data_IF_223110134398
#
_entry.id   IF_223110134398
#
_cell.length_a   1.000
_cell.length_b   1.000
_cell.length_c   1.000
_cell.angle_alpha   90.00
_cell.angle_beta   90.00
_cell.angle_gamma   90.00
#
_symmetry.space_group_name_H-M   'P 1'
#
loop_
_entity.id
_entity.type
_entity.pdbx_description
1 polymer ?
#
# COMPACT_ATOMS: atom_id res chain seq x y z
N UNK A 1 42.34 67.28 -16.24
CA UNK A 1 43.47 67.67 -16.76
C UNK A 1 44.17 66.91 -15.86
N UNK A 2 45.04 66.03 -16.26
CA UNK A 2 46.50 65.09 -15.69
C UNK A 2 46.15 64.64 -15.05
N UNK A 3 46.32 62.68 -14.94
CA UNK A 3 47.35 62.29 -14.23
C UNK A 3 48.50 62.65 -14.10
N UNK A 4 49.29 62.27 -12.87
CA UNK A 4 50.41 61.26 -12.40
C UNK A 4 51.00 62.10 -11.21
N UNK A 5 51.59 60.72 -10.72
CA UNK A 5 52.86 60.31 -9.72
C UNK A 5 52.95 59.64 -8.45
N UNK A 6 52.92 58.30 -8.86
CA UNK A 6 54.11 57.81 -7.88
C UNK A 6 54.19 57.82 -6.38
N UNK A 7 54.11 56.38 -5.67
CA UNK A 7 55.34 55.62 -5.58
C UNK A 7 56.24 56.18 -4.75
N UNK A 8 56.25 55.39 -3.53
CA UNK A 8 58.08 55.16 -3.03
C UNK A 8 57.45 54.01 -1.21
N UNK A 9 57.91 52.81 -1.07
CA UNK A 9 58.67 52.54 0.10
C UNK A 9 57.93 51.95 0.78
N UNK A 10 58.44 50.57 1.03
CA UNK A 10 58.53 49.12 1.81
C UNK A 10 59.62 49.87 3.39
N UNK A 11 59.69 48.88 4.14
CA UNK A 11 59.26 47.77 4.49
C UNK A 11 58.96 46.98 6.03
N UNK A 12 58.33 45.43 5.91
CA UNK A 12 58.68 45.00 7.35
C UNK A 12 57.94 44.58 8.47
N UNK A 13 57.69 43.14 7.86
CA UNK A 13 57.28 41.87 8.89
C UNK A 13 56.69 41.03 8.76
N UNK A 14 57.53 39.49 9.26
CA UNK A 14 57.24 38.65 8.80
C UNK A 14 55.90 37.29 9.39
N UNK A 15 56.02 36.55 8.66
CA UNK A 15 55.04 34.78 8.97
C UNK A 15 55.83 34.10 9.70
N UNK A 16 55.70 33.64 10.65
CA UNK A 16 55.30 31.27 9.91
C UNK A 16 54.14 31.00 10.47
N UNK A 17 54.30 30.14 9.32
CA UNK A 17 53.81 28.87 9.33
C UNK A 17 52.34 28.30 9.65
N UNK A 18 51.55 27.20 9.12
CA UNK A 18 50.86 26.29 9.16
C UNK A 18 50.91 25.37 10.18
N UNK A 19 50.15 24.28 10.55
CA UNK A 19 49.44 22.92 10.49
C UNK A 19 47.77 22.78 10.18
N UNK A 20 48.11 21.77 9.31
CA UNK A 20 47.13 20.26 10.10
C UNK A 20 45.75 19.82 9.95
N UNK A 21 45.33 19.30 8.44
CA UNK A 21 44.35 18.77 8.38
C UNK A 21 43.66 17.86 9.71
N UNK A 22 42.45 17.77 9.69
CA UNK A 22 41.66 16.53 10.79
C UNK A 22 40.72 15.38 9.75
N UNK A 23 40.73 14.04 10.12
CA UNK A 23 40.34 13.06 9.54
C UNK A 23 39.13 13.00 10.32
N UNK A 24 38.05 12.07 10.22
CA UNK A 24 36.60 12.22 10.71
C UNK A 24 36.54 10.91 12.01
N UNK A 25 35.64 11.59 13.17
CA UNK A 25 34.91 10.57 14.19
C UNK A 25 34.18 11.28 14.94
N UNK A 26 32.79 11.14 14.67
CA UNK A 26 32.02 10.97 15.75
C UNK A 26 31.31 12.01 16.76
N UNK A 27 30.63 12.52 17.55
CA UNK A 27 29.23 12.64 17.38
C UNK A 27 28.28 13.85 18.65
N UNK A 28 27.32 14.95 18.11
CA UNK A 28 26.43 15.15 18.76
C UNK A 28 26.46 16.49 19.17
N UNK A 29 25.58 17.12 19.91
CA UNK A 29 23.68 16.83 19.12
C UNK A 29 23.26 18.06 17.99
N UNK A 30 21.91 16.98 17.51
CA UNK A 30 20.98 18.77 17.48
C UNK A 30 20.26 17.86 15.91
N UNK A 31 19.29 16.53 16.29
CA UNK A 31 18.34 16.33 15.38
C UNK A 31 16.80 16.99 15.65
N UNK A 32 16.35 17.47 14.86
CA UNK A 32 15.04 18.29 14.65
C UNK A 32 14.19 16.97 13.89
N UNK A 33 13.31 16.17 14.70
CA UNK A 33 12.94 15.25 14.14
C UNK A 33 11.65 15.38 13.24
N UNK A 34 11.66 14.66 12.25
CA UNK A 34 10.66 14.32 11.08
C UNK A 34 9.52 13.37 11.54
N UNK A 35 8.74 13.14 11.91
CA UNK A 35 7.64 12.23 12.85
C UNK A 35 6.74 12.07 11.19
N UNK A 36 7.77 10.56 10.48
CA UNK A 36 6.73 9.71 9.59
C UNK A 36 7.13 8.57 9.46
N UNK A 37 7.50 7.85 10.08
CA UNK A 37 7.73 6.22 10.08
C UNK A 37 6.57 5.84 11.43
N UNK A 38 5.70 4.96 11.86
CA UNK A 38 5.37 4.46 12.39
C UNK A 38 5.63 3.30 12.36
N UNK A 39 6.32 2.80 14.17
CA UNK A 39 6.68 1.24 14.14
C UNK A 39 6.06 0.07 13.73
N UNK A 40 6.88 -1.04 13.24
CA UNK A 40 6.18 -2.09 12.91
C UNK A 40 6.04 -2.81 14.21
N UNK A 41 4.58 -3.50 14.52
CA UNK A 41 4.43 -4.17 16.05
C UNK A 41 5.27 -5.70 16.13
N UNK A 42 5.95 -5.06 17.22
CA UNK A 42 6.62 -6.52 17.38
C UNK A 42 6.20 -7.72 18.13
N UNK A 43 5.78 -8.22 18.01
CA UNK A 43 5.20 -9.68 18.66
C UNK A 43 5.92 -10.35 19.70
N UNK A 44 5.82 -10.05 21.00
CA UNK A 44 6.63 -10.55 21.67
C UNK A 44 6.58 -12.21 21.94
N UNK A 45 7.61 -12.78 22.22
CA UNK A 45 7.65 -14.04 22.76
C UNK A 45 7.78 -14.15 23.69
N UNK A 46 6.70 -15.03 24.76
CA UNK A 46 6.22 -15.33 25.88
C UNK A 46 7.19 -17.22 25.98
N UNK A 47 8.03 -17.08 26.87
CA UNK A 47 8.52 -18.24 27.04
C UNK A 47 8.19 -19.24 28.56
N UNK A 48 7.85 -20.55 29.39
CA UNK A 48 7.47 -21.26 29.93
C UNK A 48 6.59 -22.63 29.19
N UNK A 49 6.98 -23.63 29.76
CA UNK A 49 7.96 -24.53 30.68
C UNK A 49 7.22 -26.11 30.40
N UNK A 50 8.05 -27.10 30.15
CA UNK A 50 7.58 -27.85 30.05
C UNK A 50 7.37 -28.92 31.27
N UNK A 51 7.82 -30.44 31.56
CA UNK A 51 7.25 -31.43 30.95
C UNK A 51 6.26 -32.67 31.29
N UNK A 52 6.09 -33.46 30.27
CA UNK A 52 5.78 -34.77 30.75
C UNK A 52 5.95 -35.99 29.79
N UNK A 53 6.44 -36.99 30.21
CA UNK A 53 6.62 -38.26 29.49
C UNK A 53 5.77 -39.15 29.14
N UNK A 54 5.90 -40.27 28.48
CA UNK A 54 5.41 -41.69 28.21
C UNK A 54 5.87 -41.77 27.09
N UNK A 55 6.31 -43.11 26.36
CA UNK A 55 6.78 -44.51 26.44
C UNK A 55 6.28 -45.10 25.10
N UNK A 56 7.59 -45.41 24.68
CA UNK A 56 7.24 -46.77 23.60
C UNK A 56 6.68 -47.93 23.84
N UNK A 57 6.26 -48.34 22.80
CA UNK A 57 6.98 -49.61 22.28
C UNK A 57 7.13 -50.34 21.23
N UNK A 58 8.17 -51.15 21.44
CA UNK A 58 9.22 -51.95 20.32
C UNK A 58 7.90 -52.48 19.72
N UNK A 59 8.55 -53.08 18.67
CA UNK A 59 7.82 -54.80 17.13
C UNK A 59 8.56 -54.62 16.54
N UNK A 60 9.51 -55.96 16.70
CA UNK A 60 10.57 -56.28 15.52
C UNK A 60 10.29 -56.82 14.92
N UNK A 61 10.69 -56.76 13.62
CA UNK A 61 11.15 -57.54 11.84
C UNK A 61 10.27 -58.60 12.17
N UNK A 62 10.17 -59.49 10.39
CA UNK A 62 11.56 -59.32 9.51
C UNK A 62 11.58 -59.13 7.91
N UNK A 63 12.58 -59.12 7.51
CA UNK A 63 12.48 -59.06 6.26
C UNK A 63 11.89 -60.20 5.04
N UNK A 64 11.91 -59.77 3.40
CA UNK A 64 11.39 -61.04 2.85
C UNK A 64 12.22 -60.34 1.33
N UNK A 65 12.98 -60.68 0.86
CA UNK A 65 13.87 -60.31 -0.63
C UNK A 65 13.35 -60.86 -2.05
N UNK A 66 13.76 -60.24 -2.66
CA UNK A 66 13.86 -60.50 -4.42
C UNK A 66 12.47 -60.20 -5.15
N UNK A 67 13.09 -59.45 -6.21
CA UNK A 67 12.84 -59.88 -8.02
C UNK A 67 11.94 -59.62 -8.80
N UNK A 68 12.28 -58.37 -9.42
CA UNK A 68 12.16 -58.17 -10.77
C UNK A 68 10.79 -58.84 -11.64
N UNK A 69 10.65 -58.10 -12.58
CA UNK A 69 9.80 -58.12 -13.68
C UNK A 69 8.73 -57.33 -14.47
N UNK A 70 9.05 -56.90 -15.20
CA UNK A 70 8.56 -56.26 -16.48
C UNK A 70 7.37 -55.21 -16.80
N UNK A 71 7.29 -53.60 -17.19
CA UNK A 71 6.46 -53.12 -17.19
C UNK A 71 5.66 -53.95 -18.58
N UNK A 72 4.54 -52.81 -18.37
CA UNK A 72 4.14 -52.82 -19.96
C UNK A 72 3.53 -51.07 -20.15
N UNK A 73 3.41 -50.58 -21.33
CA UNK A 73 3.32 -49.37 -21.69
C UNK A 73 2.14 -49.14 -21.81
N UNK A 74 1.51 -48.11 -21.54
CA UNK A 74 0.39 -47.42 -21.74
C UNK A 74 -0.76 -47.11 -20.28
N UNK A 75 -0.29 -46.00 -19.67
CA UNK A 75 -0.62 -44.96 -19.43
C UNK A 75 -0.74 -43.02 -19.15
N UNK A 76 -0.57 -42.93 -20.31
CA UNK A 76 -0.10 -41.27 -20.85
C UNK A 76 -1.60 -40.33 -20.54
N UNK A 77 -2.68 -40.84 -20.23
CA UNK A 77 -3.65 -40.24 -20.12
C UNK A 77 -4.42 -40.52 -18.94
N UNK A 78 -3.86 -41.14 -18.16
CA UNK A 78 -4.52 -41.36 -16.55
C UNK A 78 -3.78 -40.72 -15.45
N UNK A 79 -2.50 -40.03 -16.21
CA UNK A 79 -1.64 -39.55 -14.80
C UNK A 79 -2.05 -37.57 -14.88
N UNK A 80 -3.28 -37.57 -15.78
CA UNK A 80 -3.59 -36.06 -15.90
C UNK A 80 -4.80 -35.83 -14.81
N UNK A 81 -5.36 -36.91 -14.54
CA UNK A 81 -6.59 -36.80 -13.36
C UNK A 81 -5.93 -37.15 -11.80
N UNK A 82 -5.19 -37.94 -11.85
CA UNK A 82 -4.68 -38.28 -10.40
C UNK A 82 -3.45 -37.09 -9.79
N UNK A 83 -3.15 -36.11 -11.20
CA UNK A 83 -2.29 -34.74 -10.30
C UNK A 83 -3.10 -33.59 -9.27
N UNK A 84 -4.29 -33.88 -9.46
CA UNK A 84 -5.56 -32.84 -9.13
C UNK A 84 -5.96 -32.80 -7.75
N UNK A 85 -5.28 -34.28 -6.85
CA UNK A 85 -5.63 -34.35 -5.64
C UNK A 85 -4.84 -34.53 -4.70
N UNK A 86 -3.67 -34.62 -5.37
CA UNK A 86 -2.27 -34.62 -4.13
C UNK A 86 -2.25 -33.18 -3.57
N UNK A 87 -2.44 -33.27 -2.78
CA UNK A 87 -2.31 -32.12 -1.48
C UNK A 87 -0.95 -31.14 -2.03
N UNK A 88 -0.95 -29.91 -1.74
CA UNK A 88 -0.17 -28.68 -2.24
C UNK A 88 1.00 -28.62 -1.52
N UNK A 89 2.65 -29.41 -1.60
CA UNK A 89 3.38 -29.37 -0.72
C UNK A 89 4.51 -28.65 -0.85
N UNK A 90 5.89 -28.36 -0.40
CA UNK A 90 6.64 -27.33 -0.56
C UNK A 90 7.08 -27.35 -2.10
N UNK A 91 7.04 -28.52 -2.61
CA UNK A 91 7.23 -27.93 -3.98
C UNK A 91 6.30 -27.00 -5.40
N UNK A 92 5.19 -27.26 -4.60
CA UNK A 92 4.61 -26.04 -4.93
C UNK A 92 4.43 -24.74 -4.50
N UNK A 93 4.79 -24.80 -3.34
CA UNK A 93 5.31 -22.94 -3.01
C UNK A 93 6.42 -22.96 -3.81
N UNK A 94 7.56 -23.82 -4.10
CA UNK A 94 8.61 -23.76 -4.87
C UNK A 94 8.59 -23.27 -5.79
N UNK A 95 7.83 -24.08 -6.72
CA UNK A 95 7.68 -23.56 -8.12
C UNK A 95 6.43 -22.15 -8.30
N UNK A 96 5.65 -21.98 -7.45
CA UNK A 96 4.76 -20.27 -7.37
C UNK A 96 6.31 -19.50 -6.58
N UNK A 97 7.07 -19.48 -6.30
CA UNK A 97 8.92 -18.52 -5.34
C UNK A 97 8.93 -18.21 -6.65
N UNK A 98 9.33 -19.77 -7.64
CA UNK A 98 10.38 -18.90 -9.02
C UNK A 98 9.92 -18.28 -9.42
N UNK A 99 8.48 -18.98 -9.96
CA UNK A 99 7.75 -18.12 -11.19
C UNK A 99 7.42 -16.60 -10.71
N UNK A 100 7.25 -16.67 -9.65
CA UNK A 100 6.89 -14.49 -9.09
C UNK A 100 8.48 -13.87 -9.51
N UNK A 101 9.26 -14.83 -8.69
CA UNK A 101 10.71 -14.46 -9.52
C UNK A 101 11.03 -13.97 -10.64
N UNK A 102 10.80 -14.82 -11.27
CA UNK A 102 10.76 -14.56 -13.04
C UNK A 102 10.40 -13.70 -13.34
N UNK A 103 8.97 -13.79 -12.90
CA UNK A 103 8.09 -12.22 -13.63
C UNK A 103 8.35 -11.16 -12.86
N UNK A 104 9.42 -11.19 -11.68
CA UNK A 104 9.65 -10.05 -11.15
C UNK A 104 10.87 -9.42 -12.24
N UNK A 105 12.16 -10.19 -12.09
CA UNK A 105 12.68 -9.81 -13.14
C UNK A 105 12.93 -9.92 -14.75
N UNK A 106 11.60 -10.24 -15.05
CA UNK A 106 10.98 -10.00 -16.14
C UNK A 106 10.54 -8.17 -16.23
N UNK A 107 9.88 -8.11 -15.53
CA UNK A 107 9.10 -6.45 -14.95
C UNK A 107 10.33 -5.77 -14.86
N UNK A 108 11.72 -6.44 -14.32
CA UNK A 108 12.52 -5.36 -14.01
C UNK A 108 13.80 -4.82 -15.18
N UNK A 109 13.70 -6.22 -16.03
CA UNK A 109 14.24 -5.68 -17.34
C UNK A 109 13.51 -4.78 -18.48
N UNK A 110 12.11 -5.02 -18.78
CA UNK A 110 11.29 -3.91 -19.06
C UNK A 110 11.46 -2.67 -18.87
N UNK A 111 11.31 -2.63 -17.42
CA UNK A 111 11.27 -1.37 -16.50
C UNK A 111 12.57 -0.30 -17.16
N UNK A 112 13.61 -0.97 -17.22
CA UNK A 112 15.09 -0.61 -17.74
C UNK A 112 15.01 -0.33 -19.22
N UNK A 113 14.17 -1.24 -20.06
CA UNK A 113 14.31 -0.79 -21.45
C UNK A 113 13.52 0.51 -22.23
N UNK A 114 12.21 0.42 -20.82
CA UNK A 114 11.51 1.31 -20.90
C UNK A 114 11.88 2.70 -20.41
N UNK A 115 12.63 2.51 -19.63
CA UNK A 115 13.02 3.60 -18.99
C UNK A 115 14.28 4.19 -19.66
N UNK A 116 15.34 3.70 -20.81
CA UNK A 116 15.85 4.44 -21.77
C UNK A 116 16.15 4.45 -23.41
N UNK A 117 14.69 4.44 -23.33
CA UNK A 117 13.76 4.87 -24.59
C UNK A 117 12.78 5.36 -24.60
N UNK A 118 12.80 6.73 -25.07
CA UNK A 118 12.40 7.96 -25.45
C UNK A 118 11.12 8.04 -26.27
N UNK A 119 10.76 6.39 -26.48
CA UNK A 119 9.92 6.47 -27.15
C UNK A 119 8.48 6.85 -26.90
N UNK A 120 7.16 7.27 -27.71
CA UNK A 120 6.03 7.60 -27.59
C UNK A 120 5.21 6.96 -26.49
N UNK A 121 5.36 5.91 -26.55
CA UNK A 121 4.53 4.37 -25.79
C UNK A 121 5.38 4.23 -24.37
N UNK A 122 6.60 4.87 -24.13
CA UNK A 122 7.29 4.24 -22.73
C UNK A 122 7.12 4.59 -21.40
N UNK A 123 6.29 5.48 -21.65
CA UNK A 123 5.42 5.88 -20.18
C UNK A 123 4.18 5.00 -19.72
N UNK A 124 3.44 4.75 -20.70
CA UNK A 124 2.98 3.25 -19.80
C UNK A 124 3.48 2.03 -20.02
N UNK A 125 3.98 1.88 -20.49
CA UNK A 125 4.92 0.78 -20.32
C UNK A 125 5.80 0.60 -19.26
N UNK A 126 6.20 1.75 -19.10
CA UNK A 126 7.19 1.63 -17.74
C UNK A 126 6.50 1.98 -16.16
N UNK A 127 5.08 2.61 -16.86
CA UNK A 127 4.08 2.35 -15.66
C UNK A 127 3.66 1.34 -15.31
N UNK A 128 3.85 0.16 -16.37
CA UNK A 128 2.89 -0.81 -16.71
C UNK A 128 4.19 -1.79 -16.26
N UNK A 129 4.98 -2.07 -16.29
CA UNK A 129 6.18 -2.20 -15.73
C UNK A 129 6.66 -2.23 -14.01
N UNK A 130 6.46 -0.92 -13.50
CA UNK A 130 6.85 -0.75 -12.17
C UNK A 130 6.01 -1.49 -11.62
N UNK A 131 4.27 -1.34 -12.10
CA UNK A 131 2.92 -1.76 -11.38
C UNK A 131 3.29 -3.53 -11.51
N UNK A 132 3.72 -4.47 -12.23
CA UNK A 132 4.14 -5.58 -12.25
C UNK A 132 5.20 -6.34 -11.04
N UNK A 133 6.49 -5.41 -11.21
CA UNK A 133 7.42 -5.30 -10.48
C UNK A 133 7.28 -5.30 -8.70
N UNK A 134 6.11 -4.19 -8.43
CA UNK A 134 5.03 -4.22 -7.11
C UNK A 134 4.19 -5.40 -6.83
N UNK A 135 3.44 -5.79 -7.91
CA UNK A 135 2.50 -6.97 -7.35
C UNK A 135 3.28 -8.27 -7.70
N UNK A 136 4.35 -8.43 -7.53
CA UNK A 136 5.76 -9.52 -8.07
C UNK A 136 6.14 -9.55 -6.35
N UNK A 137 6.37 -8.47 -6.47
CA UNK A 137 7.49 -8.03 -5.11
C UNK A 137 6.57 -8.34 -3.55
N UNK A 138 5.11 -8.53 -3.89
CA UNK A 138 4.04 -8.31 -2.62
C UNK A 138 3.55 -9.47 -2.70
N UNK A 139 3.70 -10.15 -3.47
CA UNK A 139 3.25 -11.54 -4.09
C UNK A 139 4.28 -12.73 -2.94
N UNK A 140 5.70 -12.14 -3.26
CA UNK A 140 7.20 -13.03 -2.68
C UNK A 140 6.70 -13.04 -1.66
N UNK A 141 6.84 -10.95 -0.75
CA UNK A 141 7.08 -11.12 0.70
C UNK A 141 5.60 -11.62 1.12
N UNK A 142 4.30 -11.80 0.62
CA UNK A 142 3.19 -12.66 0.87
C UNK A 142 3.61 -13.81 1.33
N UNK A 143 4.29 -14.35 0.16
CA UNK A 143 4.33 -15.92 0.55
C UNK A 143 5.44 -16.13 1.61
N UNK A 144 6.42 -15.36 1.58
CA UNK A 144 7.22 -15.70 2.69
C UNK A 144 6.74 -15.48 4.46
N UNK A 145 5.60 -14.73 3.94
CA UNK A 145 5.34 -13.93 5.54
C UNK A 145 4.15 -15.65 5.91
N UNK A 146 3.25 -15.87 4.78
CA UNK A 146 2.38 -16.98 5.22
C UNK A 146 3.14 -18.66 5.27
N UNK A 147 3.78 -18.99 4.62
CA UNK A 147 4.59 -20.13 4.22
C UNK A 147 5.88 -20.24 5.16
N UNK A 148 6.14 -19.29 6.14
CA UNK A 148 7.26 -18.98 6.68
C UNK A 148 7.87 -20.26 7.64
N UNK A 149 7.20 -21.41 8.45
CA UNK A 149 7.35 -22.20 8.88
C UNK A 149 8.47 -23.37 7.93
N UNK A 150 8.34 -23.06 6.49
CA UNK A 150 8.79 -24.14 5.09
C UNK A 150 10.12 -23.35 5.16
N UNK A 151 10.12 -22.24 5.20
CA UNK A 151 11.49 -21.52 4.53
C UNK A 151 12.26 -21.54 5.43
N UNK A 152 13.82 -20.72 4.79
CA UNK A 152 14.65 -20.75 5.93
C UNK A 152 14.45 -19.22 6.18
N UNK A 153 14.52 -18.86 7.59
CA UNK A 153 14.20 -18.36 8.48
C UNK A 153 15.11 -17.18 8.65
N UNK A 154 16.19 -16.97 8.73
CA UNK A 154 17.19 -15.75 8.53
C UNK A 154 17.38 -15.55 7.01
N UNK A 155 17.50 -16.24 6.51
CA UNK A 155 16.84 -15.91 4.69
C UNK A 155 15.95 -14.65 4.77
N UNK A 156 14.23 -15.28 5.01
CA UNK A 156 13.27 -14.54 4.92
C UNK A 156 12.81 -13.47 5.78
N UNK A 157 13.51 -13.34 7.16
CA UNK A 157 13.18 -12.23 8.08
C UNK A 157 14.41 -11.30 7.27
N UNK A 158 15.37 -11.59 6.43
CA UNK A 158 16.32 -10.81 5.39
C UNK A 158 15.84 -9.97 4.67
N UNK A 159 14.56 -11.10 3.95
CA UNK A 159 14.66 -10.33 2.63
C UNK A 159 13.27 -9.35 2.28
N UNK A 160 12.40 -10.18 3.52
CA UNK A 160 11.16 -9.37 3.43
C UNK A 160 11.00 -7.48 3.66
N UNK A 161 11.68 -7.32 4.69
CA UNK A 161 11.98 -5.72 4.64
C UNK A 161 12.13 -5.12 3.57
N UNK A 162 13.28 -5.79 2.85
CA UNK A 162 14.18 -4.99 1.57
C UNK A 162 12.67 -4.89 0.70
N UNK A 163 12.07 -6.19 0.21
CA UNK A 163 10.76 -6.24 -0.56
C UNK A 163 9.33 -5.24 -0.22
N UNK A 164 9.43 -5.31 0.72
CA UNK A 164 8.70 -4.12 1.66
C UNK A 164 8.84 -2.72 1.23
N UNK A 165 10.03 -1.93 1.31
CA UNK A 165 11.19 -1.44 1.40
C UNK A 165 11.10 -0.79 -0.41
N UNK A 166 11.04 -1.63 -1.30
CA UNK A 166 11.33 -1.60 -3.04
C UNK A 166 9.44 -1.42 -3.01
N UNK A 167 8.80 -2.29 -2.74
CA UNK A 167 6.91 -1.98 -3.19
C UNK A 167 6.71 -1.18 -2.46
N UNK A 168 7.29 -0.55 -1.45
CA UNK A 168 6.36 0.93 -0.87
C UNK A 168 7.40 2.06 -1.53
N UNK A 169 8.26 2.08 -2.04
CA UNK A 169 9.32 3.16 -2.51
C UNK A 169 8.34 3.51 -3.85
N UNK A 170 8.12 2.17 -4.59
CA UNK A 170 7.59 2.52 -6.77
C UNK A 170 6.14 2.66 -6.66
N UNK A 171 5.50 2.49 -4.81
CA UNK A 171 4.20 2.95 -4.56
C UNK A 171 3.39 4.43 -5.00
N UNK A 172 4.72 4.64 -4.14
CA UNK A 172 4.72 6.43 -3.87
C UNK A 172 3.85 7.49 -4.91
N UNK A 173 4.92 7.24 -5.83
CA UNK A 173 4.47 7.87 -7.48
C UNK A 173 3.07 7.80 -7.79
N UNK A 174 2.50 6.61 -8.12
CA UNK A 174 1.16 6.31 -8.13
C UNK A 174 0.26 6.26 -7.08
N UNK A 175 0.55 6.46 -6.21
CA UNK A 175 -0.16 6.92 -5.06
C UNK A 175 -0.69 8.32 -5.00
N UNK A 176 0.18 9.27 -5.04
CA UNK A 176 0.42 10.63 -5.21
C UNK A 176 -0.49 11.09 -6.30
N UNK A 177 -0.47 10.52 -8.07
CA UNK A 177 -1.58 10.27 -8.86
C UNK A 177 -2.59 10.24 -8.63
N UNK A 178 -3.28 8.90 -8.26
CA UNK A 178 -4.17 8.40 -8.19
C UNK A 178 -5.19 9.68 -7.05
N UNK A 179 -4.60 9.79 -6.01
CA UNK A 179 -5.08 10.48 -4.76
C UNK A 179 -5.29 11.94 -5.37
N UNK A 180 -4.71 12.50 -6.59
CA UNK A 180 -4.58 13.69 -7.31
C UNK A 180 -6.08 13.67 -7.97
N UNK A 181 -6.18 12.82 -9.04
CA UNK A 181 -7.01 12.62 -9.58
C UNK A 181 -8.55 12.30 -9.00
N UNK A 182 -8.14 11.49 -7.71
CA UNK A 182 -9.43 11.58 -7.06
C UNK A 182 -10.02 12.38 -6.66
N UNK A 183 -9.01 13.23 -5.87
CA UNK A 183 -9.33 14.57 -4.85
C UNK A 183 -10.14 15.56 -6.29
N UNK A 184 -9.18 15.91 -7.50
CA UNK A 184 -10.04 16.65 -8.26
C UNK A 184 -10.95 16.16 -8.98
N UNK A 185 -11.50 14.61 -8.79
CA UNK A 185 -12.83 14.54 -9.47
C UNK A 185 -13.59 14.68 -8.56
N UNK A 186 -13.29 14.51 -6.93
CA UNK A 186 -14.27 14.56 -6.07
C UNK A 186 -14.68 16.51 -5.97
N UNK A 187 -13.54 17.29 -6.37
CA UNK A 187 -13.76 18.57 -6.33
C UNK A 187 -14.72 19.33 -7.19
N UNK A 188 -14.86 18.17 -8.94
CA UNK A 188 -16.01 19.13 -9.67
C UNK A 188 -16.96 18.46 -9.29
N UNK A 189 -17.51 17.18 -8.69
CA UNK A 189 -18.66 16.28 -8.57
C UNK A 189 -19.20 17.52 -7.44
N UNK A 190 -18.38 18.17 -6.12
CA UNK A 190 -18.67 18.63 -5.52
C UNK A 190 -19.30 20.25 -5.94
N UNK A 191 -18.83 20.77 -6.42
CA UNK A 191 -19.17 22.25 -7.24
C UNK A 191 -20.06 21.97 -8.54
N UNK A 192 -20.43 20.92 -9.03
CA UNK A 192 -21.39 20.64 -9.82
C UNK A 192 -22.74 20.51 -9.32
N UNK A 193 -22.33 19.71 -7.74
CA UNK A 193 -23.95 19.48 -6.86
C UNK A 193 -24.68 20.94 -6.25
N UNK A 194 -23.49 21.57 -6.11
CA UNK A 194 -23.87 22.93 -5.65
C UNK A 194 -25.04 23.91 -6.74
N UNK A 195 -24.67 23.90 -8.24
CA UNK A 195 -25.71 24.13 -9.41
C UNK A 195 -26.81 23.45 -9.80
N UNK A 196 -27.30 22.55 -8.90
CA UNK A 196 -28.63 22.18 -8.82
C UNK A 196 -29.76 22.63 -7.62
N UNK A 197 -30.66 22.83 -8.56
CA UNK A 197 -31.57 23.18 -8.05
C UNK A 197 -32.56 22.18 -6.94
N UNK A 198 -31.97 22.82 -5.77
CA UNK A 198 -32.97 21.95 -4.69
C UNK A 198 -34.73 21.85 -5.16
N UNK A 199 -35.63 21.13 -5.20
CA UNK A 199 -36.87 21.33 -5.67
C UNK A 199 -37.36 21.85 -4.49
N UNK A 200 -38.41 23.02 -4.68
CA UNK A 200 -39.39 23.90 -3.81
C UNK A 200 -40.44 23.03 -3.25
N UNK A 201 -40.23 22.65 -2.26
CA UNK A 201 -41.29 21.97 -0.92
C UNK A 201 -43.07 23.33 -1.79
N UNK A 202 -43.58 22.10 -2.30
CA UNK A 202 -44.88 22.65 -3.02
C UNK A 202 -45.63 22.87 -1.22
N UNK A 203 -46.43 24.30 -1.12
CA UNK A 203 -46.87 24.70 0.23
C UNK A 203 -47.77 26.03 -0.34
N UNK A 204 -49.12 24.79 -0.75
CA UNK A 204 -50.31 25.51 -0.23
C UNK A 204 -50.91 26.85 -1.00
N UNK A 205 -51.78 27.87 -1.46
CA UNK A 205 -52.10 28.56 -2.02
C UNK A 205 -52.88 29.65 -0.88
N UNK A 206 -52.98 30.62 -0.50
CA UNK A 206 -53.67 31.27 0.37
C UNK A 206 -53.37 33.00 -0.03
N UNK A 207 -54.74 33.50 -0.85
CA UNK A 207 -55.01 34.74 -1.30
C UNK A 207 -54.15 36.21 -1.00
N UNK A 208 -54.42 36.74 -2.14
CA UNK A 208 -53.55 38.03 -2.57
C UNK A 208 -53.95 39.22 -1.61
N UNK A 209 -52.64 40.34 -1.21
CA UNK A 209 -52.91 41.43 -1.03
C UNK A 209 -51.49 41.99 -1.84
N UNK A 210 -52.02 43.56 -2.09
CA UNK A 210 -51.04 44.41 -3.40
C UNK A 210 -49.61 44.68 -3.10
N UNK A 211 -49.32 44.88 -4.34
CA UNK A 211 -47.67 45.19 -4.76
C UNK A 211 -46.95 46.03 -3.31
N UNK A 212 -45.50 45.66 -3.36
CA UNK A 212 -44.52 46.47 -3.04
C UNK A 212 -43.20 45.73 -4.25
N UNK A 213 -42.64 46.73 -4.63
CA UNK A 213 -41.57 46.31 -5.31
C UNK A 213 -40.51 45.25 -4.69
N UNK A 214 -40.09 43.97 -6.28
CA UNK A 214 -39.24 43.05 -5.87
C UNK A 214 -37.68 44.04 -5.74
N UNK A 215 -37.31 43.66 -4.41
CA UNK A 215 -35.80 43.77 -4.09
C UNK A 215 -35.05 42.74 -4.51
N UNK A 216 -34.61 42.20 -5.41
CA UNK A 216 -33.35 41.28 -5.90
C UNK A 216 -32.99 40.24 -5.31
N UNK A 217 -33.36 39.09 -5.70
CA UNK A 217 -32.60 37.88 -5.26
C UNK A 217 -30.90 38.20 -5.13
N UNK A 218 -30.35 38.24 -3.92
CA UNK A 218 -29.19 37.75 -3.44
C UNK A 218 -28.88 36.64 -3.11
N UNK A 219 -28.32 35.68 -3.69
CA UNK A 219 -27.37 35.21 -3.35
C UNK A 219 -26.11 34.64 -4.83
N UNK A 220 -25.77 35.35 -5.60
CA UNK A 220 -24.92 35.08 -6.69
C UNK A 220 -23.26 35.08 -6.23
N UNK A 221 -23.24 36.03 -5.02
CA UNK A 221 -21.89 36.68 -5.03
C UNK A 221 -21.28 35.67 -3.67
N UNK A 222 -21.98 34.78 -3.36
CA UNK A 222 -21.65 33.99 -2.26
C UNK A 222 -21.37 32.46 -2.97
N UNK A 223 -22.24 31.71 -4.31
CA UNK A 223 -21.67 30.99 -5.09
C UNK A 223 -20.61 30.99 -5.79
N UNK A 224 -20.20 32.35 -6.26
CA UNK A 224 -19.21 32.82 -6.67
C UNK A 224 -17.86 32.44 -6.18
N UNK A 225 -17.81 33.30 -4.82
CA UNK A 225 -16.58 32.89 -3.88
C UNK A 225 -16.48 31.37 -3.72
N UNK A 226 -17.27 30.66 -3.59
CA UNK A 226 -17.39 29.12 -3.60
C UNK A 226 -17.26 28.31 -4.74
N UNK A 227 -17.39 28.23 -5.50
CA UNK A 227 -16.78 28.05 -6.65
C UNK A 227 -14.91 28.41 -7.19
N UNK A 228 -14.92 29.86 -6.99
CA UNK A 228 -13.35 30.68 -6.70
C UNK A 228 -12.90 29.79 -5.42
N UNK A 229 -13.47 29.60 -4.50
CA UNK A 229 -12.81 28.72 -3.73
C UNK A 229 -12.21 27.17 -4.06
N UNK A 230 -13.30 26.36 -4.26
CA UNK A 230 -13.14 25.20 -4.98
C UNK A 230 -12.01 24.88 -6.36
N UNK A 231 -12.00 26.20 -6.96
CA UNK A 231 -10.74 26.05 -8.40
C UNK A 231 -9.31 26.24 -7.85
N UNK A 232 -9.44 27.10 -6.47
CA UNK A 232 -8.18 27.88 -5.77
C UNK A 232 -7.54 26.47 -4.56
N UNK A 233 -8.77 25.44 -4.64
CA UNK A 233 -8.22 24.38 -3.68
C UNK A 233 -8.28 23.20 -4.46
N UNK A 234 -8.73 23.20 -5.57
CA UNK A 234 -8.01 22.51 -6.93
C UNK A 234 -6.41 22.72 -7.42
N UNK A 235 -6.35 23.83 -7.42
CA UNK A 235 -4.82 23.96 -7.77
C UNK A 235 -3.96 24.37 -7.04
N UNK A 236 -4.27 23.92 -5.62
CA UNK A 236 -3.37 24.19 -4.22
C UNK A 236 -2.95 22.34 -4.58
N UNK A 237 -4.15 21.85 -4.20
CA UNK A 237 -3.63 20.24 -4.41
C UNK A 237 -3.53 19.86 -5.89
N UNK A 238 -3.01 20.08 -6.97
CA UNK A 238 -2.88 19.77 -8.01
C UNK A 238 -1.17 19.74 -7.99
N UNK A 239 -0.93 21.38 -7.21
CA UNK A 239 0.55 21.88 -6.87
C UNK A 239 1.18 20.97 -6.12
N UNK A 240 0.72 20.31 -4.92
CA UNK A 240 1.19 19.93 -3.79
C UNK A 240 1.32 18.43 -4.19
N UNK A 241 0.81 17.98 -4.83
CA UNK A 241 0.37 16.42 -5.48
C UNK A 241 1.49 15.99 -6.61
N UNK A 242 1.57 16.95 -7.51
CA UNK A 242 2.59 16.91 -8.06
C UNK A 242 3.81 17.24 -7.53
N UNK A 243 4.13 18.11 -7.35
CA UNK A 243 5.52 18.29 -6.38
C UNK A 243 6.16 16.79 -5.70
N UNK A 244 5.01 16.56 -4.60
CA UNK A 244 5.15 15.09 -3.96
C UNK A 244 5.50 13.90 -5.47
N UNK A 245 5.00 13.88 -6.29
CA UNK A 245 4.54 12.65 -7.15
C UNK A 245 6.45 12.91 -7.73
N UNK A 246 6.33 14.14 -8.38
CA UNK A 246 7.73 14.23 -8.83
C UNK A 246 9.53 14.24 -7.72
N UNK A 247 9.29 14.38 -6.50
CA UNK A 247 9.92 13.94 -5.53
C UNK A 247 10.18 12.10 -5.42
N UNK A 248 8.82 11.68 -5.34
CA UNK A 248 8.71 10.43 -5.17
C UNK A 248 9.06 9.51 -6.47
N UNK A 249 8.81 10.10 -7.50
CA UNK A 249 9.60 9.48 -8.71
C UNK A 249 11.18 9.51 -9.01
N UNK A 250 11.70 10.86 -8.18
CA UNK A 250 13.07 11.28 -8.00
C UNK A 250 13.85 9.79 -7.52
N UNK A 251 12.72 9.73 -5.82
CA UNK A 251 13.85 8.56 -5.08
C UNK A 251 13.68 7.64 -5.24
N UNK A 252 12.56 6.86 -6.41
CA UNK A 252 12.23 5.79 -7.02
C UNK A 252 13.59 5.48 -7.78
N UNK A 253 13.56 5.89 -9.09
CA UNK A 253 14.91 6.45 -10.00
C UNK A 253 15.83 6.21 -8.94
N UNK A 254 16.42 6.98 -7.52
CA UNK A 254 18.05 6.53 -7.03
C UNK A 254 17.78 5.21 -6.40
N UNK A 255 16.53 4.78 -6.14
CA UNK A 255 16.39 3.57 -4.93
C UNK A 255 16.82 2.27 -5.78
N UNK A 256 16.44 2.53 -7.51
CA UNK A 256 16.37 1.51 -8.18
C UNK A 256 17.63 1.63 -8.92
N UNK A 257 18.13 2.06 -8.84
CA UNK A 257 20.13 2.56 -8.79
C UNK A 257 20.73 2.26 -7.82
N UNK A 258 20.27 2.18 -7.04
CA UNK A 258 21.22 1.74 -5.65
C UNK A 258 21.74 0.77 -5.24
N UNK A 259 22.87 0.08 -4.37
CA UNK A 259 23.37 -1.50 -3.97
C UNK A 259 22.82 -1.73 -3.59
N UNK A 260 21.48 -1.17 -2.27
CA UNK A 260 20.94 -1.94 -1.89
C UNK A 260 19.58 -2.75 -2.83
N UNK A 261 19.25 -1.97 -3.40
CA UNK A 261 18.18 -2.40 -4.85
C UNK A 261 19.00 -3.39 -5.49
N UNK A 262 20.34 -3.38 -5.81
CA UNK A 262 20.97 -4.75 -6.57
C UNK A 262 21.10 -5.88 -6.03
N UNK A 263 21.34 -5.74 -4.51
CA UNK A 263 21.79 -6.77 -3.62
C UNK A 263 19.96 -7.68 -3.22
N UNK A 264 18.72 -6.87 -3.79
CA UNK A 264 17.93 -7.78 -3.51
C UNK A 264 17.47 -8.17 -5.05
N UNK A 265 17.69 -7.75 -5.67
CA UNK A 265 17.30 -8.46 -7.27
C UNK A 265 18.25 -9.07 -7.45
N UNK A 266 19.50 -9.46 -7.01
CA UNK A 266 20.55 -10.92 -6.97
C UNK A 266 19.84 -11.84 -5.81
N UNK A 267 19.46 -11.49 -4.54
CA UNK A 267 18.66 -12.58 -4.14
C UNK A 267 17.48 -12.78 -4.19
N UNK A 268 16.63 -12.34 -5.21
CA UNK A 268 15.16 -12.72 -6.26
C UNK A 268 16.07 -13.78 -7.47
N UNK A 269 16.76 -12.96 -7.83
CA UNK A 269 17.69 -13.82 -9.14
C UNK A 269 17.97 -15.51 -8.63
N UNK A 270 18.59 -15.67 -7.43
CA UNK A 270 18.83 -16.55 -6.66
C UNK A 270 17.49 -17.53 -6.35
N UNK A 271 16.96 -16.99 -5.99
CA UNK A 271 15.02 -16.89 -5.65
C UNK A 271 14.55 -18.04 -7.04
N UNK A 272 14.61 -17.11 -8.19
CA UNK A 272 14.44 -17.83 -9.47
C UNK A 272 14.80 -19.57 -9.85
N UNK A 273 15.97 -19.96 -9.36
CA UNK A 273 16.26 -21.19 -9.09
C UNK A 273 16.33 -21.89 -8.60
N UNK A 274 16.58 -21.68 -7.20
CA UNK A 274 17.08 -22.45 -6.01
C UNK A 274 15.88 -21.64 -4.76
N UNK A 275 15.27 -22.71 -4.09
CA UNK A 275 13.97 -21.60 -2.99
C UNK A 275 14.50 -22.53 -1.60
N UNK A 276 15.08 -21.66 -0.67
CA UNK A 276 15.30 -22.10 0.44
C UNK A 276 14.51 -22.68 1.34
N UNK A 277 13.98 -24.23 1.10
CA UNK A 277 12.99 -25.05 1.91
C UNK A 277 13.63 -25.66 2.97
N UNK A 278 13.31 -25.55 4.08
CA UNK A 278 13.52 -26.42 5.28
C UNK A 278 13.07 -28.10 4.89
N UNK A 279 13.89 -28.52 5.38
CA UNK A 279 14.56 -30.33 5.07
C UNK A 279 12.95 -31.23 5.54
N UNK A 280 11.64 -30.71 6.00
CA UNK A 280 10.61 -31.42 6.07
C UNK A 280 9.53 -30.78 5.11
N UNK A 281 9.93 -29.54 3.89
CA UNK A 281 8.69 -28.96 3.38
C UNK A 281 8.33 -29.60 2.38
N UNK A 282 9.22 -30.68 1.81
CA UNK A 282 9.08 -31.55 0.84
C UNK A 282 7.22 -32.20 0.79
N UNK A 283 7.22 -32.84 2.08
CA UNK A 283 6.23 -33.81 1.97
C UNK A 283 4.45 -32.96 2.98
N UNK A 284 5.43 -31.67 3.79
CA UNK A 284 4.34 -30.75 4.23
C UNK A 284 3.00 -30.56 3.63
N UNK A 285 1.83 -30.50 4.05
CA UNK A 285 0.84 -29.79 3.53
C UNK A 285 0.72 -28.42 3.70
N UNK A 286 0.36 -27.72 2.27
CA UNK A 286 0.31 -26.15 2.35
C UNK A 286 -1.33 -25.56 3.28
N UNK A 287 -2.40 -26.74 3.32
CA UNK A 287 -3.88 -25.93 3.21
C UNK A 287 -3.65 -25.92 5.07
N UNK A 288 -3.04 -26.23 5.76
CA UNK A 288 -3.24 -25.66 7.09
C UNK A 288 -2.50 -24.18 7.54
N UNK A 289 -1.36 -24.12 6.68
CA UNK A 289 -0.97 -22.64 6.82
C UNK A 289 -1.69 -21.77 6.63
N UNK A 290 -2.65 -21.99 5.25
CA UNK A 290 -3.60 -20.84 4.39
C UNK A 290 -4.87 -20.67 5.19
N UNK A 291 -5.16 -22.03 6.16
CA UNK A 291 -6.31 -21.99 6.73
C UNK A 291 -6.25 -21.25 7.98
N UNK A 292 -4.79 -21.35 8.67
CA UNK A 292 -3.99 -19.74 9.76
C UNK A 292 -4.33 -18.53 9.11
N UNK A 293 -3.87 -18.65 7.82
CA UNK A 293 -3.92 -17.01 7.72
C UNK A 293 -5.52 -16.70 6.90
N UNK A 294 -6.90 -17.86 6.56
CA UNK A 294 -8.23 -17.23 6.90
C UNK A 294 -8.41 -17.10 8.16
N UNK A 295 -7.82 -17.88 9.06
CA UNK A 295 -8.34 -18.29 10.60
C UNK A 295 -8.16 -16.16 11.16
N UNK A 296 -6.78 -15.77 10.91
CA UNK A 296 -6.11 -14.64 11.56
C UNK A 296 -7.21 -13.21 10.98
N UNK A 297 -8.03 -13.51 9.33
CA UNK A 297 -8.31 -12.37 8.48
C UNK A 297 -9.81 -12.64 8.98
N UNK A 298 -10.43 -13.94 9.54
CA UNK A 298 -11.61 -14.01 10.26
C UNK A 298 -11.96 -13.30 11.58
N UNK A 299 -10.87 -13.39 12.57
CA UNK A 299 -10.45 -12.88 13.88
C UNK A 299 -10.40 -11.27 13.60
N UNK A 300 -9.27 -11.17 12.75
CA UNK A 300 -9.42 -9.39 12.51
C UNK A 300 -10.48 -8.81 12.09
N UNK A 301 -11.46 -9.39 11.39
CA UNK A 301 -13.23 -9.20 11.06
C UNK A 301 -14.06 -8.69 11.89
N UNK A 302 -13.75 -9.89 12.61
CA UNK A 302 -14.64 -10.02 14.14
C UNK A 302 -14.84 -8.59 15.16
N UNK A 303 -13.18 -8.07 15.03
CA UNK A 303 -12.90 -7.72 15.89
C UNK A 303 -12.64 -6.29 15.21
N UNK A 304 -13.69 -6.00 14.28
CA UNK A 304 -13.85 -4.51 13.64
C UNK A 304 -15.25 -3.99 13.85
N UNK A 305 -15.27 -2.82 13.99
CA UNK A 305 -16.59 -1.86 15.00
C UNK A 305 -17.29 -2.11 13.86
N UNK A 306 -18.43 -2.88 13.75
CA UNK A 306 -19.00 -2.97 12.25
C UNK A 306 -20.38 -2.68 12.91
N UNK A 307 -20.72 -2.59 14.14
CA UNK A 307 -21.73 -1.75 14.14
C UNK A 307 -22.32 -0.25 14.38
N UNK A 308 -21.13 0.25 14.29
CA UNK A 308 -20.81 1.60 13.84
C UNK A 308 -20.44 2.22 12.53
N UNK A 309 -20.21 1.04 11.62
CA UNK A 309 -20.32 1.49 10.32
C UNK A 309 -21.59 0.74 9.69
N UNK A 310 -22.57 0.54 10.44
CA UNK A 310 -24.29 0.01 9.90
C UNK A 310 -24.71 1.27 9.77
N UNK A 311 -24.34 2.81 9.90
CA UNK A 311 -24.85 4.08 9.44
C UNK A 311 -24.32 4.69 8.50
N UNK A 312 -24.70 4.93 6.59
CA UNK A 312 -23.89 5.41 6.09
C UNK A 312 -23.24 7.34 6.76
N UNK A 313 -24.32 7.85 7.51
CA UNK A 313 -23.67 8.50 8.19
C UNK A 313 -23.30 8.26 9.41
N UNK A 314 -22.31 8.22 10.11
CA UNK A 314 -21.86 8.49 11.65
C UNK A 314 -20.81 9.53 11.47
N UNK A 315 -21.52 10.70 12.45
CA UNK A 315 -21.03 12.05 12.51
C UNK A 315 -20.50 12.13 13.01
N UNK A 316 -20.00 11.14 14.32
CA UNK A 316 -18.85 11.31 15.50
C UNK A 316 -17.38 11.46 14.56
N UNK A 317 -17.22 10.92 13.41
CA UNK A 317 -16.14 11.13 12.47
C UNK A 317 -15.30 12.68 12.08
N UNK A 318 -16.50 13.67 12.11
CA UNK A 318 -16.62 15.21 11.36
C UNK A 318 -16.57 15.85 12.54
N UNK A 319 -16.86 15.78 14.04
CA UNK A 319 -16.32 15.92 14.82
C UNK A 319 -14.72 15.64 15.52
N UNK A 320 -14.01 14.97 15.60
CA UNK A 320 -12.92 14.55 16.01
C UNK A 320 -11.63 14.71 14.51
N UNK A 321 -12.37 15.52 13.53
CA UNK A 321 -11.32 15.75 12.41
C UNK A 321 -10.54 17.03 12.19
N UNK A 322 -11.04 17.66 13.81
CA UNK A 322 -10.33 19.21 14.31
C UNK A 322 -8.97 19.08 15.05
N UNK A 323 -8.70 18.12 15.43
CA UNK A 323 -7.63 17.71 16.82
C UNK A 323 -6.65 17.86 16.48
N UNK A 324 -5.68 18.54 16.58
CA UNK A 324 -4.13 18.64 16.17
C UNK A 324 -3.38 17.16 16.68
N UNK A 325 -4.25 16.21 16.97
CA UNK A 325 -3.42 14.87 17.43
C UNK A 325 -3.09 14.02 16.12
N UNK A 326 -1.85 13.68 15.85
CA UNK A 326 -1.02 12.59 14.97
C UNK A 326 -2.28 11.44 14.45
N UNK A 327 -3.24 11.31 15.78
CA UNK A 327 -3.84 9.95 15.39
C UNK A 327 -5.34 10.75 15.16
N UNK A 328 -5.66 11.25 14.00
CA UNK A 328 -7.36 11.87 13.66
C UNK A 328 -8.29 10.93 13.48
N UNK A 329 -8.00 9.60 13.64
CA UNK A 329 -8.90 8.80 13.11
C UNK A 329 -8.56 7.30 13.41
N UNK A 330 -8.21 7.16 14.78
CA UNK A 330 -8.03 5.50 15.08
C UNK A 330 -8.72 4.29 14.53
N UNK A 331 -9.66 4.94 14.26
CA UNK A 331 -11.09 3.40 13.18
C UNK A 331 -10.10 2.56 12.18
N UNK A 332 -9.23 4.05 11.54
CA UNK A 332 -8.81 3.38 10.17
C UNK A 332 -7.85 2.45 10.11
N UNK A 333 -7.25 2.21 11.73
CA UNK A 333 -5.91 1.18 11.12
C UNK A 333 -6.41 -0.49 11.46
N UNK A 334 -7.50 -1.06 12.32
CA UNK A 334 -7.95 -1.99 11.75
C UNK A 334 -8.23 -2.39 10.59
N UNK A 335 -8.86 -1.52 9.78
CA UNK A 335 -9.38 -1.50 8.53
C UNK A 335 -7.99 -2.01 7.70
N UNK A 336 -7.32 -0.93 8.16
CA UNK A 336 -6.23 -1.14 7.24
C UNK A 336 -5.08 -2.75 7.84
N UNK A 337 -5.54 -2.85 8.59
CA UNK A 337 -4.83 -4.39 8.91
C UNK A 337 -5.38 -5.38 8.00
N UNK A 338 -7.12 -5.43 8.36
CA UNK A 338 -7.85 -6.60 7.47
C UNK A 338 -7.46 -6.33 6.32
N UNK A 339 -7.26 -5.31 5.10
CA UNK A 339 -7.17 -5.29 4.11
C UNK A 339 -5.66 -5.88 3.50
N UNK A 340 -4.76 -5.90 4.66
CA UNK A 340 -3.37 -6.92 4.41
C UNK A 340 -3.41 -8.04 4.64
N UNK A 341 -4.44 -8.46 5.93
CA UNK A 341 -5.18 -9.80 5.80
C UNK A 341 -5.66 -10.70 4.83
N UNK A 342 -6.36 -9.78 4.09
CA UNK A 342 -7.05 -10.00 3.16
C UNK A 342 -6.12 -10.40 1.58
N UNK A 343 -5.75 -9.61 2.08
CA UNK A 343 -4.20 -10.19 0.46
C UNK A 343 -3.23 -11.11 0.52
N UNK A 344 -3.03 -11.49 2.21
CA UNK A 344 -2.23 -12.21 2.77
C UNK A 344 -2.59 -13.79 2.33
N UNK A 345 -3.87 -13.68 2.56
CA UNK A 345 -4.83 -14.93 2.51
C UNK A 345 -4.97 -15.22 1.01
N UNK A 346 -5.52 -14.21 0.13
CA UNK A 346 -5.54 -14.20 -1.70
C UNK A 346 -4.26 -14.56 -2.03
N UNK A 347 -3.54 -14.67 -1.33
CA UNK A 347 -1.75 -15.09 -2.30
C UNK A 347 -2.06 -16.06 -1.25
N UNK A 348 -2.19 -16.33 -0.13
CA UNK A 348 -1.85 -18.07 0.18
C UNK A 348 -2.89 -19.13 -0.62
N UNK A 349 -4.14 -18.34 -1.06
CA UNK A 349 -5.04 -18.93 -2.67
C UNK A 349 -4.37 -19.32 -3.76
N UNK A 350 -3.80 -18.45 -3.98
CA UNK A 350 -2.83 -18.33 -4.91
C UNK A 350 -1.93 -19.23 -5.60
N UNK A 351 -0.81 -19.76 -3.70
CA UNK A 351 -0.06 -20.88 -3.92
C UNK A 351 -1.01 -22.15 -4.19
N UNK A 352 -1.89 -22.37 -3.60
CA UNK A 352 -2.76 -23.92 -3.25
C UNK A 352 -2.90 -24.49 -4.39
N UNK A 353 -3.75 -23.37 -5.39
CA UNK A 353 -4.21 -23.39 -6.43
C UNK A 353 -3.08 -23.23 -7.54
N UNK A 354 -1.98 -23.67 -7.77
CA UNK A 354 -0.87 -23.48 -8.40
C UNK A 354 -0.85 -22.75 -9.41
N UNK A 355 -1.43 -21.35 -9.26
CA UNK A 355 -0.67 -20.18 -10.09
C UNK A 355 -1.93 -18.69 -9.95
N UNK A 356 -1.84 -17.75 -10.32
CA UNK A 356 -2.66 -16.58 -10.68
C UNK A 356 -4.14 -16.75 -11.44
N UNK A 357 -4.24 -17.91 -12.00
CA UNK A 357 -5.28 -17.82 -12.72
C UNK A 357 -6.23 -19.07 -12.33
N UNK A 358 -6.47 -19.18 -11.37
CA UNK A 358 -7.77 -20.24 -10.70
C UNK A 358 -9.05 -18.94 -10.69
N UNK A 359 -10.35 -19.86 -10.27
CA UNK A 359 -11.38 -18.36 -10.34
C UNK A 359 -11.30 -17.88 -8.81
N UNK A 360 -11.00 -16.71 -8.32
CA UNK A 360 -11.01 -15.75 -7.34
C UNK A 360 -12.34 -16.09 -7.07
N UNK A 361 -12.76 -15.72 -5.78
CA UNK A 361 -14.42 -16.28 -5.15
C UNK A 361 -14.49 -14.33 -5.25
N UNK A 362 -15.27 -14.08 -6.70
CA UNK A 362 -16.01 -12.61 -6.82
C UNK A 362 -16.17 -12.16 -5.27
N UNK A 363 -16.82 -12.70 -4.45
CA UNK A 363 -17.40 -12.11 -2.66
C UNK A 363 -15.91 -11.10 -2.50
N UNK A 364 -14.30 -12.15 -2.20
CA UNK A 364 -13.33 -11.49 -2.08
C UNK A 364 -12.69 -11.28 -2.75
N UNK A 365 -13.01 -10.78 -4.10
CA UNK A 365 -12.16 -9.83 -5.04
C UNK A 365 -13.23 -8.28 -4.53
N UNK A 366 -14.78 -8.18 -4.58
CA UNK A 366 -15.33 -7.23 -4.02
C UNK A 366 -15.25 -6.94 -2.48
N UNK A 367 -14.72 -7.52 -1.50
CA UNK A 367 -14.08 -7.07 -0.35
C UNK A 367 -13.05 -6.35 -0.46
N UNK A 368 -11.96 -6.88 -1.06
CA UNK A 368 -10.57 -6.56 -1.20
C UNK A 368 -10.56 -4.91 -2.30
N UNK A 369 -11.88 -4.61 -3.29
CA UNK A 369 -11.94 -4.04 -4.11
C UNK A 369 -12.79 -2.40 -2.67
N UNK A 370 -13.22 -2.93 -1.66
CA UNK A 370 -14.05 -2.28 -0.78
C UNK A 370 -12.90 -1.84 0.25
N UNK A 371 -11.72 -2.88 0.59
CA UNK A 371 -10.60 -2.23 1.75
C UNK A 371 -10.06 -0.59 0.58
N UNK A 372 -9.55 -1.50 -0.67
CA UNK A 372 -8.94 -0.31 -1.59
C UNK A 372 -9.48 1.06 -1.37
N UNK A 373 -11.01 1.44 -1.77
CA UNK A 373 -11.31 2.52 -1.76
C UNK A 373 -11.19 3.03 0.08
N UNK A 374 -11.75 2.24 0.46
CA UNK A 374 -11.58 2.97 1.81
C UNK A 374 -10.06 3.45 2.38
N UNK A 375 -9.10 2.33 2.20
CA UNK A 375 -7.69 3.12 2.25
C UNK A 375 -7.27 4.15 1.24
N UNK A 376 -7.93 4.84 -0.24
CA UNK A 376 -7.50 5.52 -0.79
C UNK A 376 -8.74 6.79 -0.82
N UNK A 377 -10.10 6.39 0.32
CA UNK A 377 -10.86 7.89 0.63
C UNK A 377 -9.92 8.17 2.05
N UNK A 378 -9.41 7.54 2.91
CA UNK A 378 -8.89 7.65 3.77
C UNK A 378 -7.72 8.31 3.51
N UNK A 379 -6.61 7.90 3.11
CA UNK A 379 -5.22 8.96 2.10
C UNK A 379 -5.96 10.66 1.87
N UNK A 380 -6.74 10.64 1.00
CA UNK A 380 -7.31 11.66 0.22
C UNK A 380 -8.13 13.03 0.99
N UNK A 381 -8.77 11.55 2.16
CA UNK A 381 -9.24 13.26 3.19
C UNK A 381 -8.31 13.36 4.07
N UNK A 382 -7.22 12.97 4.74
CA UNK A 382 -5.90 13.25 5.03
C UNK A 382 -5.38 13.94 4.39
N UNK A 383 -4.75 14.21 3.10
CA UNK A 383 -4.40 14.98 2.11
C UNK A 383 -5.20 15.95 2.46
N UNK A 384 -6.00 16.56 1.81
CA UNK A 384 -7.29 17.30 2.05
C UNK A 384 -7.19 18.10 3.27
N UNK A 385 -7.12 17.54 4.60
CA UNK A 385 -6.85 18.11 5.79
C UNK A 385 -5.37 19.13 5.71
N UNK A 386 -4.77 18.12 5.52
CA UNK A 386 -2.73 18.71 5.53
C UNK A 386 -3.00 19.84 4.66
N UNK A 387 -3.45 19.73 3.11
CA UNK A 387 -4.02 21.22 2.79
C UNK A 387 -4.49 22.12 2.95
N UNK A 388 -5.21 21.84 3.90
CA UNK A 388 -6.47 23.12 4.51
C UNK A 388 -5.34 23.59 5.69
N UNK A 389 -4.13 23.23 5.82
CA UNK A 389 -3.32 23.46 7.08
C UNK A 389 -2.48 24.59 6.37
N UNK A 390 -2.13 24.71 5.02
CA UNK A 390 -1.45 25.73 4.13
C UNK A 390 -1.18 26.99 4.82
N UNK A 391 -0.33 27.49 4.93
CA UNK A 391 -0.48 29.12 5.73
C UNK A 391 -1.22 29.94 4.30
N UNK A 392 -1.45 30.75 4.54
CA UNK A 392 -2.13 31.94 4.03
C UNK A 392 -3.09 31.99 2.58
N UNK A 393 -3.85 30.57 3.06
CA UNK A 393 -4.72 30.16 2.11
C UNK A 393 -6.41 31.19 2.14
N UNK A 394 -7.16 31.60 1.40
CA UNK A 394 -8.20 31.91 1.57
C UNK A 394 -9.27 31.28 2.09
N UNK A 395 -9.89 31.79 2.94
CA UNK A 395 -11.41 31.13 3.68
C UNK A 395 -12.29 30.47 2.76
N UNK A 396 -12.68 30.49 1.83
CA UNK A 396 -13.51 30.11 0.99
C UNK A 396 -12.61 28.90 0.37
N UNK A 397 -11.61 28.77 -0.12
CA UNK A 397 -10.39 27.88 0.00
C UNK A 397 -10.14 26.59 1.05
N UNK A 398 -10.28 27.05 2.31
CA UNK A 398 -9.64 26.20 3.70
C UNK A 398 -11.81 25.46 3.82
N UNK A 399 -12.11 26.18 3.31
CA UNK A 399 -14.19 25.81 3.13
C UNK A 399 -13.72 24.88 1.91
N UNK A 400 -13.64 25.07 1.11
CA UNK A 400 -14.01 23.95 0.30
C UNK A 400 -12.90 22.77 0.41
N UNK A 401 -11.66 22.49 0.86
CA UNK A 401 -11.03 21.40 1.37
C UNK A 401 -11.43 21.00 2.34
N UNK A 402 -12.25 21.55 3.26
CA UNK A 402 -13.04 21.17 4.63
C UNK A 402 -14.52 20.31 4.10
N UNK A 403 -15.10 20.64 2.88
CA UNK A 403 -16.41 19.76 2.42
C UNK A 403 -15.68 18.91 1.20
N UNK A 404 -14.19 18.80 1.10
CA UNK A 404 -13.52 17.59 0.35
C UNK A 404 -13.36 16.66 1.44
N UNK A 405 -12.56 16.98 2.35
CA UNK A 405 -12.44 16.08 3.79
C UNK A 405 -13.72 15.44 3.95
N UNK A 406 -14.76 15.97 4.27
CA UNK A 406 -16.08 15.51 4.77
C UNK A 406 -16.66 14.54 3.55
N UNK A 407 -16.67 14.90 2.52
CA UNK A 407 -16.58 14.07 1.17
C UNK A 407 -15.71 12.46 1.04
N UNK A 408 -14.41 12.83 0.92
CA UNK A 408 -14.03 11.84 1.30
C UNK A 408 -14.06 10.89 2.74
N UNK A 409 -14.19 11.52 3.64
CA UNK A 409 -14.66 10.38 4.88
C UNK A 409 -16.29 9.73 4.63
N UNK A 410 -17.21 10.13 3.94
CA UNK A 410 -18.10 9.20 3.71
C UNK A 410 -17.70 8.38 2.72
N UNK A 411 -17.15 8.49 1.65
CA UNK A 411 -16.56 7.64 0.87
C UNK A 411 -15.65 6.65 1.66
N UNK A 412 -15.24 6.59 2.99
CA UNK A 412 -14.74 5.56 3.90
C UNK A 412 -15.64 4.71 4.37
N UNK A 413 -16.99 6.08 4.91
CA UNK A 413 -18.14 4.61 5.59
C UNK A 413 -18.58 4.12 4.39
N UNK A 414 -18.76 4.76 3.26
CA UNK A 414 -20.00 3.81 2.37
C UNK A 414 -18.43 3.00 1.85
N UNK A 415 -17.09 2.94 2.00
CA UNK A 415 -16.44 1.88 2.05
C UNK A 415 -16.56 0.37 3.03
N UNK A 416 -16.74 0.66 3.96
CA UNK A 416 -17.18 0.18 4.93
C UNK A 416 -18.36 -0.44 5.16
N UNK A 417 -19.29 -0.24 4.64
CA UNK A 417 -20.27 -0.42 4.85
C UNK A 417 -20.33 -1.85 3.13
N UNK A 418 -19.87 -1.11 2.67
CA UNK A 418 -19.28 -2.08 0.99
C UNK A 418 -18.75 -3.35 1.32
N UNK A 419 -18.15 -3.49 2.16
CA UNK A 419 -17.04 -4.33 2.51
C UNK A 419 -18.15 -5.50 3.64
N UNK A 420 -19.02 -4.89 4.28
CA UNK A 420 -19.96 -5.99 5.03
C UNK A 420 -20.62 -6.38 4.64
N UNK A 421 -21.43 -5.96 3.21
CA UNK A 421 -21.90 -6.37 2.44
C UNK A 421 -21.58 -7.65 1.74
N UNK A 422 -20.50 -7.46 1.14
CA UNK A 422 -19.59 -8.41 0.10
C UNK A 422 -18.64 -9.85 1.33
N UNK A 423 -18.29 -9.51 2.52
CA UNK A 423 -18.11 -10.02 3.30
C UNK A 423 -19.07 -11.17 3.65
N UNK A 424 -18.61 -12.72 3.32
CA UNK A 424 -19.66 -13.92 3.68
C UNK A 424 -20.22 -13.48 5.08
N UNK A 425 -21.38 -13.53 5.29
CA UNK A 425 -22.15 -14.17 6.29
C UNK A 425 -21.78 -15.42 6.81
N UNK A 426 -20.55 -15.68 8.02
CA UNK A 426 -20.71 -17.01 8.57
C UNK A 426 -22.02 -17.29 9.05
N UNK A 427 -22.72 -18.20 8.06
CA UNK A 427 -24.09 -18.82 8.68
C UNK A 427 -23.46 -19.57 10.07
N UNK A 428 -24.04 -19.13 10.80
CA UNK A 428 -23.90 -19.72 12.49
C UNK A 428 -24.52 -21.18 12.25
#
# INVERSE_FOLDING_TARGET
>A
MAQRHHDLTDPGRPDPTDPGRPDPTAPGPHGLADPAAGPAPALGTAHADGPAAAAAPTGNAPAGNAAAGKAPVGNAVARSTVAADAAPTGDALAGYLQSQATDFLRALRLHRETGGGGAAGGTDDSVDAARALRRTARRISASLHTFRPLLDADWSERIRPELAWVSGTLALEHACGARLERLLLALHRLSGAAAAPVPARVGVPTQAGPAAPAASPAPASGRGNLTVGAAKAGALLDRQLTLARTRAHSTALQALGSSRFHAVADQVAVLASEVPLTPAAGTTDLRPLAAAAQERLADAVAALPLVTAGSPYNAEALVHGLSPDPAPHPQDAPWHQVRLLLRLHRYACEVLDGGPGTPVDVRLLAAGQALDRHRDAAEAAAAAAQAARTPRIAPATAYALGVLHADQRHEVEAARYAFQRSWPKRNQ
#
